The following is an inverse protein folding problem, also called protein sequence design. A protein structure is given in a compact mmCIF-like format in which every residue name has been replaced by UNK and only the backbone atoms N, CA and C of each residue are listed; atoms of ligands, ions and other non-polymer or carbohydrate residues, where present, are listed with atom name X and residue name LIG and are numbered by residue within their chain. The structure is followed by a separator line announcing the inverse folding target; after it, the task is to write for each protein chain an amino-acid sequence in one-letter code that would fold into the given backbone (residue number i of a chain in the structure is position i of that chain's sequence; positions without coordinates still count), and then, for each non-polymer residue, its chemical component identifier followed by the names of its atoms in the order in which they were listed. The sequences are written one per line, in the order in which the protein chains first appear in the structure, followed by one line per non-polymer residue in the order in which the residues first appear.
data_IF_407941677955
#
_entry.id   IF_407941677955
#
_cell.length_a   1.000
_cell.length_b   1.000
_cell.length_c   1.000
_cell.angle_alpha   90.00
_cell.angle_beta   90.00
_cell.angle_gamma   90.00
#
_symmetry.space_group_name_H-M   'P 1'
#
loop_
_entity.id
_entity.type
_entity.pdbx_description
1 polymer ?
#
# COMPACT_ATOMS: atom_id res chain seq x y z
N UNK A 1 -14.72 -0.10 -10.67
CA UNK A 1 -15.21 -0.60 -12.36
C UNK A 1 -16.42 -0.25 -12.66
N UNK A 2 -17.49 0.57 -11.94
CA UNK A 2 -18.04 1.79 -12.82
C UNK A 2 -17.98 2.90 -11.72
N UNK A 3 -17.85 4.23 -12.57
CA UNK A 3 -18.44 5.35 -11.60
C UNK A 3 -17.07 5.66 -10.63
N UNK A 4 -16.21 5.15 -10.99
CA UNK A 4 -14.49 5.38 -10.36
C UNK A 4 -14.13 6.33 -11.28
N UNK A 5 -13.39 7.03 -10.44
CA UNK A 5 -12.00 8.29 -11.36
C UNK A 5 -10.61 7.50 -11.13
N UNK A 6 -9.62 7.60 -11.69
CA UNK A 6 -8.93 6.70 -12.12
C UNK A 6 -7.54 7.49 -12.25
N UNK A 7 -6.50 7.70 -11.46
CA UNK A 7 -5.20 9.10 -11.83
C UNK A 7 -4.29 8.18 -12.19
N UNK A 8 -3.09 8.26 -12.52
CA UNK A 8 -2.19 7.88 -13.26
C UNK A 8 -1.15 9.29 -13.19
N UNK A 9 -0.79 9.86 -11.81
CA UNK A 9 0.13 10.70 -11.66
C UNK A 9 1.83 10.46 -11.55
N UNK A 10 1.85 11.82 -12.67
CA UNK A 10 3.71 10.88 -12.85
C UNK A 10 4.66 12.06 -11.57
N UNK A 11 5.25 11.40 -11.00
CA UNK A 11 6.29 12.06 -10.17
C UNK A 11 7.51 12.90 -10.94
N UNK A 12 8.37 13.84 -9.69
CA UNK A 12 9.35 14.35 -10.88
C UNK A 12 10.38 13.80 -11.43
N UNK A 13 11.24 14.04 -12.02
CA UNK A 13 12.29 13.72 -12.94
C UNK A 13 13.71 13.77 -11.98
N UNK A 14 14.26 12.74 -11.48
CA UNK A 14 15.63 12.22 -11.28
C UNK A 14 16.27 11.56 -11.69
N UNK A 15 17.52 12.40 -12.25
CA UNK A 15 18.58 11.68 -13.35
C UNK A 15 18.42 10.79 -14.65
N UNK A 16 16.81 12.00 -15.24
CA UNK A 16 16.20 11.74 -16.04
C UNK A 16 14.62 10.85 -16.25
N UNK A 17 14.46 9.79 -15.09
CA UNK A 17 13.57 9.16 -15.13
C UNK A 17 12.85 9.80 -13.65
N UNK A 18 11.28 9.81 -13.91
CA UNK A 18 10.33 9.91 -13.00
C UNK A 18 10.86 9.26 -11.50
N UNK A 19 10.29 9.65 -10.84
CA UNK A 19 10.32 8.85 -9.22
C UNK A 19 9.19 9.51 -7.94
N UNK A 20 9.39 9.14 -6.80
CA UNK A 20 8.76 9.66 -5.91
C UNK A 20 9.56 9.72 -4.55
N UNK A 21 9.36 10.64 -3.86
CA UNK A 21 9.46 10.86 -2.60
C UNK A 21 7.97 10.40 -1.53
N UNK A 22 8.59 9.16 -0.65
CA UNK A 22 8.40 8.49 0.12
C UNK A 22 8.18 8.63 1.39
N UNK A 23 8.78 9.94 2.18
CA UNK A 23 9.04 10.07 3.32
C UNK A 23 8.77 11.70 3.45
N UNK A 24 8.62 11.72 4.71
CA UNK A 24 8.27 13.50 5.23
C UNK A 24 10.02 14.16 4.69
N UNK A 25 10.22 15.63 4.09
CA UNK A 25 11.25 16.18 4.08
C UNK A 25 12.52 15.46 4.84
N UNK A 26 13.52 14.95 4.05
CA UNK A 26 14.85 14.38 5.10
C UNK A 26 15.76 13.91 3.94
N UNK A 27 16.46 13.07 4.66
CA UNK A 27 17.78 11.71 4.11
C UNK A 27 17.18 11.01 3.16
N UNK A 28 15.57 10.64 3.92
CA UNK A 28 15.47 9.09 3.64
C UNK A 28 14.70 9.25 1.97
N UNK A 29 14.73 10.71 1.31
CA UNK A 29 14.20 11.09 0.17
C UNK A 29 15.06 11.30 -1.13
N UNK A 30 14.74 10.80 -1.94
CA UNK A 30 15.89 10.97 -3.23
C UNK A 30 16.26 12.25 -3.51
N UNK A 31 15.40 13.26 -3.69
CA UNK A 31 15.36 14.64 -4.23
C UNK A 31 14.74 15.78 -3.09
N UNK A 32 14.27 16.86 -3.10
CA UNK A 32 13.88 17.79 -2.61
C UNK A 32 12.07 18.30 -3.53
N UNK A 33 11.60 17.12 -4.00
CA UNK A 33 10.53 16.75 -4.30
C UNK A 33 9.54 17.02 -3.34
N UNK A 34 7.91 17.80 -3.09
CA UNK A 34 7.17 17.39 -2.16
C UNK A 34 5.89 16.62 -3.04
N UNK A 35 6.32 15.45 -2.92
CA UNK A 35 5.14 14.30 -3.64
C UNK A 35 3.94 14.29 -2.92
N UNK A 36 4.23 14.64 -1.36
CA UNK A 36 2.89 14.33 -0.29
C UNK A 36 2.05 15.42 -0.54
N UNK A 37 2.71 16.25 -0.57
CA UNK A 37 1.96 17.89 -1.11
C UNK A 37 1.21 18.13 -2.75
N UNK A 38 2.09 17.38 -3.61
CA UNK A 38 1.78 17.25 -4.83
C UNK A 38 0.05 16.61 -5.23
N UNK A 39 0.54 15.51 -3.90
CA UNK A 39 -0.72 14.38 -4.38
C UNK A 39 -2.28 14.92 -3.58
N UNK A 40 -1.82 15.72 -2.53
CA UNK A 40 -2.86 16.16 -2.03
C UNK A 40 -3.77 17.32 -2.93
N UNK A 41 -3.12 18.94 -3.68
CA UNK A 41 -3.25 19.53 -4.26
C UNK A 41 -3.82 18.52 -5.66
N UNK A 42 -3.18 17.71 -6.28
CA UNK A 42 -4.12 17.28 -6.98
C UNK A 42 -5.47 16.53 -6.69
N UNK A 43 -5.50 16.01 -5.41
CA UNK A 43 -7.05 15.96 -4.77
C UNK A 43 -7.40 16.36 -4.95
N UNK A 44 -7.26 17.85 -4.36
CA UNK A 44 -8.42 19.15 -4.20
C UNK A 44 -9.14 19.50 -5.73
N UNK A 45 -7.63 19.31 -6.51
CA UNK A 45 -8.11 19.95 -8.46
C UNK A 45 -9.22 18.83 -8.58
N UNK A 46 -9.14 17.65 -8.32
CA UNK A 46 -9.93 16.56 -9.01
C UNK A 46 -11.38 16.89 -8.25
N UNK A 47 -11.86 17.23 -6.94
CA UNK A 47 -12.69 17.16 -6.12
C UNK A 47 -13.39 19.12 -6.68
N UNK A 48 -12.58 19.65 -7.20
CA UNK A 48 -13.11 20.89 -7.73
C UNK A 48 -13.57 20.62 -9.08
N UNK A 49 -13.23 19.68 -9.90
CA UNK A 49 -13.69 19.43 -11.47
C UNK A 49 -14.85 18.62 -12.13
N UNK A 50 -14.60 17.55 -10.48
CA UNK A 50 -15.63 16.14 -10.54
C UNK A 50 -16.42 15.94 -9.51
N UNK A 51 -17.42 15.37 -8.86
CA UNK A 51 -17.85 14.97 -7.98
C UNK A 51 -17.00 13.95 -7.53
N UNK A 52 -16.68 14.04 -6.52
CA UNK A 52 -15.76 13.10 -5.51
C UNK A 52 -16.30 12.78 -4.29
N UNK A 53 -16.09 11.32 -4.13
CA UNK A 53 -16.60 11.02 -2.40
C UNK A 53 -14.82 10.70 -1.84
N UNK A 54 -14.84 11.94 -1.56
CA UNK A 54 -13.53 12.39 -0.64
C UNK A 54 -13.47 11.03 0.94
N UNK A 55 -14.41 10.20 1.28
CA UNK A 55 -14.22 9.25 2.07
C UNK A 55 -13.81 7.95 1.57
N UNK A 56 -13.78 7.82 0.25
CA UNK A 56 -13.49 6.77 -0.67
C UNK A 56 -12.38 7.41 -1.87
N UNK A 57 -11.71 7.56 -1.10
CA UNK A 57 -10.05 7.94 -2.24
C UNK A 57 -9.17 6.56 -1.55
N UNK A 58 -8.37 5.87 -2.46
CA UNK A 58 -7.44 5.32 -2.31
C UNK A 58 -6.13 4.80 -3.09
N UNK A 59 -5.07 4.58 -2.38
CA UNK A 59 -4.01 4.57 -3.37
C UNK A 59 -3.64 3.25 -3.23
N UNK A 60 -2.56 3.47 -4.53
CA UNK A 60 -1.88 1.99 -4.62
C UNK A 60 -0.52 1.75 -5.60
N UNK A 61 0.45 1.22 -5.48
CA UNK A 61 1.90 1.60 -6.59
C UNK A 61 1.94 0.40 -6.33
N UNK A 62 3.35 0.22 -7.42
CA UNK A 62 4.48 -0.47 -7.55
C UNK A 62 5.95 -0.11 -6.97
N UNK A 63 6.57 -0.62 -6.31
CA UNK A 63 7.83 -0.26 -5.88
C UNK A 63 8.03 0.92 -5.26
N UNK A 64 8.50 1.61 -5.89
CA UNK A 64 8.39 3.13 -5.47
C UNK A 64 7.20 3.40 -5.18
N UNK A 65 6.04 3.42 -6.18
CA UNK A 65 4.79 3.57 -5.74
C UNK A 65 4.32 3.08 -4.79
N UNK A 66 4.65 1.87 -4.70
CA UNK A 66 4.09 1.03 -3.36
C UNK A 66 4.81 1.94 -2.08
N UNK A 67 5.61 2.16 -1.92
CA UNK A 67 6.42 3.34 -0.55
C UNK A 67 5.44 4.40 -0.77
N UNK A 68 5.12 4.96 -2.01
CA UNK A 68 4.59 6.35 -1.93
C UNK A 68 3.37 5.88 -1.48
N UNK A 69 2.08 5.16 -1.24
CA UNK A 69 1.26 4.58 -1.38
C UNK A 69 1.04 4.27 0.39
N UNK A 70 2.07 3.53 0.94
CA UNK A 70 2.72 3.54 2.26
C UNK A 70 2.64 4.95 2.99
N UNK A 71 3.52 5.72 2.21
CA UNK A 71 3.19 7.45 2.98
C UNK A 71 2.27 7.96 2.79
N UNK A 72 1.60 8.10 1.86
CA UNK A 72 0.44 8.34 1.84
C UNK A 72 -0.49 7.89 3.28
N UNK A 73 -0.66 6.74 3.47
CA UNK A 73 -1.53 5.85 4.52
C UNK A 73 -0.80 6.69 6.10
N UNK A 74 0.15 6.85 5.89
CA UNK A 74 1.31 7.08 7.09
C UNK A 74 1.16 8.56 7.56
N UNK A 75 1.57 9.33 6.38
CA UNK A 75 1.79 10.89 6.58
C UNK A 75 0.89 11.73 6.56
N UNK A 76 -0.78 11.26 5.60
CA UNK A 76 -1.39 12.16 4.80
C UNK A 76 -2.57 11.22 4.80
N UNK A 77 -3.07 10.20 5.58
CA UNK A 77 -3.95 9.64 6.41
C UNK A 77 -5.29 9.90 6.15
N UNK A 78 -5.48 11.22 6.42
CA UNK A 78 -7.14 11.96 6.18
C UNK A 78 -7.36 11.94 4.31
N UNK A 79 -6.23 12.13 3.55
CA UNK A 79 -6.96 11.82 2.08
C UNK A 79 -6.85 10.14 1.76
N UNK A 80 -6.82 9.18 2.39
CA UNK A 80 -6.87 8.08 1.87
C UNK A 80 -7.47 6.55 2.40
N UNK A 81 -8.56 6.05 2.34
CA UNK A 81 -9.10 5.29 3.03
C UNK A 81 -8.81 3.54 3.12
N UNK A 82 -7.65 3.72 2.36
CA UNK A 82 -7.07 2.69 2.36
C UNK A 82 -6.36 2.51 1.43
N UNK A 83 -5.09 1.43 1.16
CA UNK A 83 -3.64 1.44 0.81
C UNK A 83 -3.53 -0.06 -0.10
N UNK A 84 -2.72 -0.29 -1.11
CA UNK A 84 -2.38 -1.52 -1.57
C UNK A 84 -1.07 -1.42 -2.25
N UNK A 85 -0.34 -1.76 -1.47
CA UNK A 85 1.52 -1.63 -1.89
C UNK A 85 1.82 -3.66 -2.46
N UNK A 86 2.32 -3.20 -3.17
CA UNK A 86 2.64 -4.31 -4.45
C UNK A 86 4.28 -4.30 -4.51
N UNK A 87 5.00 -4.70 -4.06
CA UNK A 87 6.52 -4.52 -4.14
C UNK A 87 7.31 -3.70 -3.97
N UNK A 88 6.15 -3.28 -2.59
CA UNK A 88 6.99 -1.99 -1.74
C UNK A 88 6.87 -2.24 -0.54
N UNK A 89 7.94 -1.54 0.39
CA UNK A 89 7.78 -1.66 1.68
C UNK A 89 7.21 -0.06 2.13
N UNK A 90 7.26 -0.41 3.31
CA UNK A 90 6.87 1.08 4.51
C UNK A 90 8.68 1.74 5.03
N UNK A 91 8.65 2.92 4.67
CA UNK A 91 9.51 3.09 5.33
C UNK A 91 10.09 3.71 6.51
N UNK A 92 8.76 4.26 6.91
CA UNK A 92 9.03 4.62 8.66
C UNK A 92 7.84 4.00 9.40
N UNK A 93 8.22 3.08 9.78
CA UNK A 93 7.36 2.24 10.98
C UNK A 93 7.46 2.53 12.22
N UNK A 94 8.31 3.79 12.77
CA UNK A 94 8.53 4.48 14.23
C UNK A 94 6.68 5.49 14.25
N UNK A 95 7.58 6.03 15.18
CA UNK A 95 5.80 6.78 15.78
C UNK A 95 6.39 8.20 15.11
N UNK A 96 6.63 8.29 14.06
CA UNK A 96 6.61 9.60 13.30
C UNK A 96 5.57 9.20 12.28
N UNK A 97 5.41 8.39 11.74
CA UNK A 97 4.19 7.70 11.22
C UNK A 97 2.94 7.71 12.35
N UNK A 98 2.22 8.24 12.02
CA UNK A 98 0.87 8.30 12.62
C UNK A 98 -0.45 8.79 12.25
N UNK A 99 -1.08 7.59 11.53
CA UNK A 99 -2.45 7.76 10.94
C UNK A 99 -3.23 8.19 11.87
N UNK A 100 -4.43 9.15 11.58
CA UNK A 100 -5.66 9.58 11.95
C UNK A 100 -6.91 8.66 12.10
N UNK A 101 -6.97 7.64 11.46
CA UNK A 101 -7.69 6.61 11.15
C UNK A 101 -7.80 5.53 11.37
N UNK A 102 -8.59 4.05 11.51
CA UNK A 102 -8.09 3.15 11.02
C UNK A 102 -8.36 3.02 9.55
N UNK A 103 -6.79 1.83 8.87
CA UNK A 103 -6.87 2.27 7.11
C UNK A 103 -6.91 0.94 7.13
N UNK A 104 -7.26 0.43 5.67
CA UNK A 104 -7.32 -0.83 5.25
C UNK A 104 -5.71 -0.89 4.42
N UNK A 105 -5.13 -2.14 4.83
CA UNK A 105 -3.49 -2.07 4.01
C UNK A 105 -3.89 -3.43 3.70
N UNK A 106 -3.75 -3.49 2.20
CA UNK A 106 -2.61 -5.09 1.51
C UNK A 106 -1.56 -4.82 0.97
N UNK A 107 -0.83 -6.18 1.56
CA UNK A 107 0.53 -5.94 0.86
C UNK A 107 0.61 -7.03 -0.31
N UNK A 108 1.29 -7.06 -0.65
CA UNK A 108 1.95 -7.89 -1.91
C UNK A 108 3.23 -8.20 -2.09
N UNK A 109 4.27 -9.38 -2.34
CA UNK A 109 5.78 -9.32 -2.05
C UNK A 109 6.20 -10.96 -1.82
N UNK A 110 6.99 -10.83 -2.86
CA UNK A 110 7.74 -11.81 -3.18
C UNK A 110 9.00 -11.99 -2.50
N UNK A 111 9.43 -13.31 -2.04
CA UNK A 111 10.34 -13.92 -1.18
C UNK A 111 11.23 -13.91 -1.50
N UNK A 112 11.79 -13.77 -2.96
CA UNK A 112 13.08 -13.70 -3.76
C UNK A 112 13.21 -12.10 -4.45
N UNK A 113 12.29 -11.19 -3.58
CA UNK A 113 12.67 -9.94 -4.28
C UNK A 113 13.96 -9.20 -3.96
N UNK A 114 15.35 -9.41 -5.18
CA UNK A 114 16.35 -9.10 -5.39
C UNK A 114 16.75 -7.40 -5.00
N UNK A 115 15.50 -6.36 -5.16
CA UNK A 115 15.36 -5.29 -5.10
C UNK A 115 15.30 -4.82 -3.27
N UNK A 116 14.14 -5.10 -2.99
CA UNK A 116 13.35 -4.91 -1.69
C UNK A 116 12.84 -6.11 -0.99
N UNK A 117 14.46 -7.12 0.04
CA UNK A 117 14.10 -8.29 0.21
C UNK A 117 13.08 -8.23 1.20
N UNK A 118 12.27 -9.50 1.22
CA UNK A 118 11.11 -10.36 2.10
C UNK A 118 11.21 -9.73 3.07
N UNK A 119 12.54 -10.15 3.77
CA UNK A 119 13.20 -9.65 4.87
C UNK A 119 13.76 -8.60 5.75
N UNK A 120 13.73 -7.92 5.05
CA UNK A 120 14.36 -6.81 5.00
C UNK A 120 16.14 -6.72 5.01
N UNK A 121 16.94 -5.34 5.20
CA UNK A 121 18.36 -5.76 5.27
C UNK A 121 18.21 -4.24 6.61
N UNK A 122 20.23 -4.03 6.37
CA UNK A 122 20.30 -2.67 6.91
C UNK A 122 19.64 -1.74 6.15
N UNK A 123 19.20 -1.50 5.06
CA UNK A 123 18.70 -0.65 4.08
C UNK A 123 17.25 -0.35 4.19
N UNK A 124 16.64 -1.16 4.44
CA UNK A 124 14.80 -1.76 3.87
C UNK A 124 14.21 -2.49 5.16
N UNK A 125 13.05 -2.03 5.80
CA UNK A 125 12.31 -2.72 5.89
C UNK A 125 11.84 -3.57 5.53
N UNK A 126 11.75 -4.70 6.68
CA UNK A 126 10.74 -5.73 6.38
C UNK A 126 9.20 -6.21 6.21
N UNK A 127 9.24 -6.76 5.04
CA UNK A 127 7.33 -6.95 5.07
C UNK A 127 6.61 -7.51 6.14
N UNK A 128 7.61 -8.21 7.60
CA UNK A 128 6.91 -8.59 8.60
C UNK A 128 6.54 -6.86 9.57
N UNK A 129 7.74 -6.02 9.27
CA UNK A 129 7.66 -4.69 10.16
C UNK A 129 6.47 -3.68 9.34
N UNK A 130 6.69 -3.98 8.35
CA UNK A 130 4.92 -3.28 7.61
C UNK A 130 4.09 -3.93 8.18
N UNK A 131 3.45 -4.85 8.09
CA UNK A 131 2.34 -5.75 8.42
C UNK A 131 2.22 -5.53 9.85
N UNK A 132 2.86 -5.65 10.72
CA UNK A 132 3.56 -5.24 12.24
C UNK A 132 2.48 -4.11 12.75
N UNK A 133 3.42 -3.19 12.00
CA UNK A 133 3.15 -1.59 11.95
C UNK A 133 1.37 -1.92 11.95
N UNK A 134 0.66 -1.82 11.19
CA UNK A 134 -0.72 -1.65 10.51
C UNK A 134 -1.67 -2.82 11.60
N UNK A 135 -1.12 -3.66 11.69
CA UNK A 135 -2.06 -4.79 12.69
C UNK A 135 -1.82 -4.02 13.91
N UNK A 136 -1.07 -3.19 14.65
CA UNK A 136 -0.37 -2.45 15.72
C UNK A 136 -1.39 -1.55 15.79
N UNK A 137 -1.73 -0.48 14.56
CA UNK A 137 -2.17 0.71 14.44
C UNK A 137 -3.99 0.56 14.18
N UNK A 138 -4.14 -0.86 13.80
CA UNK A 138 -5.61 -1.05 13.63
C UNK A 138 -5.54 -1.66 14.32
N UNK A 139 -5.54 -2.04 15.26
CA UNK A 139 -5.90 -3.21 16.19
C UNK A 139 -6.25 -3.75 16.12
N UNK A 140 -5.67 -4.43 15.31
CA UNK A 140 -6.44 -6.10 14.47
C UNK A 140 -6.24 -7.68 15.47
N UNK A 141 -6.74 -8.61 15.07
CA UNK A 141 -6.34 -9.91 15.81
C UNK A 141 -4.67 -10.24 15.55
N UNK A 142 -3.53 -10.12 15.95
CA UNK A 142 -2.48 -10.60 15.83
C UNK A 142 -1.97 -12.02 15.62
N UNK A 143 -3.09 -13.17 15.45
CA UNK A 143 -2.67 -14.25 14.88
C UNK A 143 -3.55 -13.98 13.10
N UNK A 144 -3.34 -14.35 11.69
CA UNK A 144 -3.92 -14.49 10.66
C UNK A 144 -4.49 -15.36 10.71
N UNK A 145 -5.66 -15.79 10.12
CA UNK A 145 -6.44 -16.63 9.53
C UNK A 145 -5.38 -16.93 7.78
N UNK A 146 -5.00 -18.14 7.54
CA UNK A 146 -4.31 -18.41 6.52
C UNK A 146 -4.93 -19.02 5.52
N UNK A 147 -4.33 -18.91 3.88
CA UNK A 147 -4.97 -19.80 3.13
C UNK A 147 -3.75 -19.86 2.05
N UNK A 148 -3.60 -20.51 1.17
CA UNK A 148 -2.97 -20.58 0.35
C UNK A 148 -3.36 -21.05 -1.09
N UNK A 149 -2.41 -20.41 -2.54
CA UNK A 149 -3.02 -21.23 -3.52
C UNK A 149 -1.89 -21.32 -4.23
N UNK A 150 -1.68 -21.70 -5.80
CA UNK A 150 -0.77 -22.15 -6.70
C UNK A 150 -1.21 -21.51 -8.13
N UNK A 151 -0.71 -20.47 -8.63
CA UNK A 151 -0.29 -20.27 -10.16
C UNK A 151 0.77 -20.32 -10.63
N UNK A 152 0.76 -20.72 -11.82
CA UNK A 152 2.04 -20.85 -12.73
C UNK A 152 3.55 -21.84 -11.52
N UNK A 153 3.26 -22.19 -11.12
CA UNK A 153 4.33 -22.89 -9.83
C UNK A 153 4.84 -21.96 -8.67
N UNK A 154 3.90 -20.52 -8.80
CA UNK A 154 4.44 -20.01 -7.38
C UNK A 154 3.03 -20.37 -6.37
N UNK A 155 3.81 -20.38 -5.44
CA UNK A 155 2.60 -21.33 -4.42
C UNK A 155 2.26 -19.35 -3.56
N UNK A 156 0.76 -18.98 -3.51
CA UNK A 156 1.10 -17.80 -2.88
C UNK A 156 0.09 -17.90 -1.32
N UNK A 157 0.14 -17.36 -0.42
CA UNK A 157 0.36 -17.94 0.85
C UNK A 157 -0.54 -16.16 1.50
N UNK A 158 -1.62 -16.14 1.45
CA UNK A 158 -2.51 -15.39 1.96
C UNK A 158 -2.65 -15.24 3.76
N UNK A 159 -2.54 -14.53 4.64
CA UNK A 159 -2.27 -14.02 5.57
C UNK A 159 -2.85 -12.77 6.20
N UNK A 160 -4.44 -12.94 6.57
CA UNK A 160 -5.34 -12.14 7.07
C UNK A 160 -5.52 -11.91 8.39
N UNK A 161 -5.36 -10.75 9.06
CA UNK A 161 -5.52 -10.05 10.05
C UNK A 161 -6.74 -9.04 10.14
N UNK A 162 -7.75 -9.85 10.85
CA UNK A 162 -9.01 -9.27 10.85
C UNK A 162 -9.66 -8.52 11.99
N UNK A 163 -10.85 -8.11 12.19
CA UNK A 163 -11.68 -7.42 13.37
C UNK A 163 -10.66 -6.33 13.98
N UNK A 164 -10.09 -5.87 13.09
CA UNK A 164 -9.71 -4.72 13.24
C UNK A 164 -10.66 -3.50 13.97
N UNK A 165 -10.29 -2.06 14.63
CA UNK A 165 -11.19 -1.43 14.69
C UNK A 165 -11.74 -0.67 13.72
N UNK A 166 -13.38 -0.26 13.57
CA UNK A 166 -14.42 -0.40 12.62
C UNK A 166 -14.14 -1.34 11.96
N UNK A 167 -14.12 -2.70 12.13
CA UNK A 167 -13.77 -3.61 11.25
C UNK A 167 -12.61 -3.68 9.63
N UNK A 168 -11.61 -2.68 10.14
CA UNK A 168 -10.42 -2.65 9.31
C UNK A 168 -9.61 -4.40 9.10
N UNK A 169 -8.99 -4.76 7.85
CA UNK A 169 -8.09 -5.51 8.26
C UNK A 169 -6.80 -5.22 7.42
N UNK A 170 -5.88 -6.06 7.97
CA UNK A 170 -4.61 -5.82 7.14
C UNK A 170 -4.37 -7.29 6.53
N UNK A 171 -4.25 -7.33 5.51
CA UNK A 171 -4.29 -8.21 4.11
C UNK A 171 -2.52 -8.76 3.63
N UNK A 172 -2.03 -9.46 3.94
CA UNK A 172 -0.54 -10.11 2.92
C UNK A 172 -1.04 -11.08 1.99
N UNK A 173 -0.04 -11.37 0.75
CA UNK A 173 -0.18 -11.78 -0.23
C UNK A 173 1.37 -12.34 0.00
N UNK A 174 1.73 -13.40 0.34
CA UNK A 174 3.28 -14.01 0.14
C UNK A 174 3.70 -14.78 -1.08
N UNK A 175 4.08 -14.32 -2.01
CA UNK A 175 4.42 -15.22 -3.19
C UNK A 175 5.67 -15.56 -3.38
N UNK A 176 5.80 -16.98 -3.04
CA UNK A 176 6.82 -17.87 -2.50
C UNK A 176 7.66 -17.75 -3.97
N UNK A 177 8.66 -17.45 -3.40
CA UNK A 177 10.01 -17.62 -4.82
C UNK A 177 9.55 -16.44 -6.03
N UNK A 178 8.69 -15.43 -5.00
CA UNK A 178 8.21 -14.56 -6.54
C UNK A 178 9.36 -13.15 -6.15
N UNK A 179 9.29 -12.84 -7.65
CA UNK A 179 10.86 -11.81 -7.54
C UNK A 179 9.99 -10.00 -6.98
N UNK A 180 10.72 -8.74 -7.69
CA UNK A 180 10.61 -8.16 -7.63
C UNK A 180 9.51 -7.59 -8.71
N UNK A 181 7.97 -7.17 -8.75
CA UNK A 181 7.15 -7.41 -9.70
C UNK A 181 5.78 -7.42 -9.59
N UNK A 182 5.08 -6.51 -10.51
CA UNK A 182 3.35 -6.56 -10.58
C UNK A 182 3.02 -8.06 -10.77
N UNK A 183 2.82 -8.36 -9.90
CA UNK A 183 2.79 -10.16 -10.30
C UNK A 183 1.34 -10.28 -11.14
N UNK A 184 1.57 -11.12 -11.90
CA UNK A 184 1.01 -11.80 -13.01
C UNK A 184 0.03 -13.15 -12.56
N UNK A 185 0.34 -13.88 -11.59
CA UNK A 185 -0.30 -15.28 -10.70
C UNK A 185 -1.73 -14.47 -10.35
N UNK A 186 -2.06 -15.08 -10.52
CA UNK A 186 -3.97 -15.59 -9.92
C UNK A 186 -3.89 -16.33 -8.66
N UNK A 187 -4.33 -15.67 -7.19
CA UNK A 187 -4.85 -16.14 -5.82
C UNK A 187 -6.40 -16.30 -6.08
N UNK A 188 -6.92 -17.81 -6.72
CA UNK A 188 -8.55 -18.26 -6.39
C UNK A 188 -9.13 -17.36 -7.65
N UNK A 189 -8.09 -17.09 -8.66
CA UNK A 189 -8.67 -16.50 -9.59
C UNK A 189 -8.64 -14.67 -9.86
N UNK A 190 -7.77 -14.22 -9.20
CA UNK A 190 -7.62 -12.88 -8.97
C UNK A 190 -6.41 -12.81 -9.27
N UNK A 191 -6.06 -11.65 -9.90
CA UNK A 191 -4.41 -11.24 -10.23
C UNK A 191 -4.28 -10.07 -9.38
N UNK A 192 -2.79 -9.42 -8.94
CA UNK A 192 -2.58 -8.81 -8.22
C UNK A 192 -3.00 -7.17 -8.48
N UNK A 193 -4.09 -6.76 -9.29
CA UNK A 193 -4.53 -5.75 -9.33
C UNK A 193 -5.98 -5.72 -9.02
N UNK A 194 -6.52 -7.16 -9.24
CA UNK A 194 -8.21 -7.85 -8.70
C UNK A 194 -8.05 -7.84 -7.43
N UNK A 195 -6.61 -8.36 -6.97
CA UNK A 195 -6.94 -8.81 -5.76
C UNK A 195 -7.18 -6.90 -4.37
N UNK A 196 -6.08 -5.78 -4.74
CA UNK A 196 -5.98 -4.79 -4.41
C UNK A 196 -7.14 -3.59 -4.73
N UNK A 197 -7.78 -3.86 -5.73
CA UNK A 197 -9.21 -3.36 -6.13
C UNK A 197 -10.60 -3.62 -5.14
N UNK A 198 -10.34 -5.12 -4.90
CA UNK A 198 -11.34 -5.86 -4.25
C UNK A 198 -10.99 -5.53 -2.42
N UNK A 199 -10.00 -5.78 -2.22
CA UNK A 199 -9.90 -5.16 -0.96
C UNK A 199 -9.73 -3.76 -0.64
N UNK A 200 -9.51 -2.66 -1.43
CA UNK A 200 -9.16 -1.38 -1.10
C UNK A 200 -10.70 -0.48 -1.91
N UNK A 201 -11.53 -1.08 -2.09
CA UNK A 201 -12.69 -0.58 -1.92
C UNK A 201 -13.96 -1.41 -1.33
N UNK A 202 -13.44 -2.19 -0.48
CA UNK A 202 -14.13 -2.40 1.01
C UNK A 202 -14.04 -1.46 2.10
N UNK A 203 -13.07 -0.45 1.73
CA UNK A 203 -13.11 0.72 2.86
C UNK A 203 -13.95 1.99 2.39
N UNK A 204 -13.94 2.73 3.40
CA UNK A 204 -13.57 4.34 3.75
C UNK A 204 -12.99 4.95 4.73
N UNK A 205 -13.00 6.66 4.56
CA UNK A 205 -12.27 6.98 5.88
C UNK A 205 -12.50 6.06 7.50
N UNK A 206 -13.55 6.13 7.66
CA UNK A 206 -14.27 5.29 8.80
C UNK A 206 -14.12 4.18 8.86
N UNK A 207 -13.59 3.14 8.15
CA UNK A 207 -13.18 1.70 7.97
C UNK A 207 -13.38 0.78 7.31
N UNK A 208 -14.31 -0.26 7.68
CA UNK A 208 -15.36 -1.27 6.35
C UNK A 208 -16.29 -1.10 5.99
N UNK A 209 -16.69 -1.21 4.72
CA UNK A 209 -18.06 -0.41 4.20
C UNK A 209 -18.68 -2.30 3.57
#
# INVERSE_FOLDING_TARGET
RDGSIVVYPQGTRMEGSPHWNAALPGGDNKSDADDLGFVRELLSRIDGDYPLDRERVYASGYSNGGMMAAALACYESDLVASVGIVSGIQIDTGSICAPTHPTGVITLHGTEDGVLPYNGNAETTAQEDTIDFWVTHNQTDTSPSEASDSDRSVTIEQLVYSNGTNGTSVEHYRYVGGDHVWFDEEFQGANASDLVWDFTHRHDINGAR
#
